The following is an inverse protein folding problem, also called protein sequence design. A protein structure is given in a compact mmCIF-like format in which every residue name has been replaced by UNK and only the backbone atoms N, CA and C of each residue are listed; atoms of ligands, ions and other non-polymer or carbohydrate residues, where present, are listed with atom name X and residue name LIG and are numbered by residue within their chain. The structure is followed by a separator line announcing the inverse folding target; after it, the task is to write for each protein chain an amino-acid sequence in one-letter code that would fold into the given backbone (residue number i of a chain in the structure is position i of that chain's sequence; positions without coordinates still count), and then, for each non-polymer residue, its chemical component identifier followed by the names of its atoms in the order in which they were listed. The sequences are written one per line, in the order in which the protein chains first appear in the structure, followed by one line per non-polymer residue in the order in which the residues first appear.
data_IF_456109010842
#
_entry.id   IF_456109010842
#
_cell.length_a   1.000
_cell.length_b   1.000
_cell.length_c   1.000
_cell.angle_alpha   90.00
_cell.angle_beta   90.00
_cell.angle_gamma   90.00
#
_symmetry.space_group_name_H-M   'P 1'
#
loop_
_entity.id
_entity.type
_entity.pdbx_description
1 polymer ?
#
# COMPACT_ATOMS: atom_id res chain seq x y z
N UNK A 1 14.47 12.11 -19.75
CA UNK A 1 12.87 13.11 -19.38
C UNK A 1 12.18 12.08 -18.21
N UNK A 2 12.44 11.03 -17.91
CA UNK A 2 12.19 9.95 -17.35
C UNK A 2 11.86 9.69 -15.49
N UNK A 3 13.08 11.02 -15.66
CA UNK A 3 13.23 10.81 -14.09
C UNK A 3 12.43 12.01 -12.86
N UNK A 4 12.04 13.26 -13.68
CA UNK A 4 10.99 14.05 -13.45
C UNK A 4 9.65 13.31 -13.46
N UNK A 5 9.11 12.91 -14.36
CA UNK A 5 8.10 11.50 -14.72
C UNK A 5 7.94 9.91 -13.38
N UNK A 6 9.33 9.75 -13.13
CA UNK A 6 9.40 8.80 -11.91
C UNK A 6 8.87 9.59 -10.87
N UNK A 7 9.54 10.86 -10.39
CA UNK A 7 9.43 11.63 -9.38
C UNK A 7 7.67 12.11 -9.42
N UNK A 8 6.96 12.84 -9.86
CA UNK A 8 5.76 12.56 -10.20
C UNK A 8 4.66 11.81 -9.87
N UNK A 9 5.37 10.24 -10.33
CA UNK A 9 4.86 9.27 -10.24
C UNK A 9 4.49 8.90 -8.11
N UNK A 10 5.95 8.85 -7.81
CA UNK A 10 6.08 8.61 -6.35
C UNK A 10 5.43 9.26 -5.95
N UNK A 11 5.55 10.84 -6.13
CA UNK A 11 4.57 11.45 -5.32
C UNK A 11 3.31 11.22 -5.14
N UNK A 12 2.64 10.96 -6.58
CA UNK A 12 0.98 10.65 -6.72
C UNK A 12 0.64 9.16 -5.93
N UNK A 13 2.02 8.25 -5.86
CA UNK A 13 1.55 6.65 -5.32
C UNK A 13 1.43 7.12 -3.90
N UNK A 14 2.05 8.06 -3.13
CA UNK A 14 2.38 8.42 -1.64
C UNK A 14 1.63 9.11 -1.48
N UNK A 15 0.74 9.53 -1.69
CA UNK A 15 -0.01 10.86 -1.55
C UNK A 15 -1.27 10.35 -0.64
N UNK A 16 -1.95 9.28 -1.60
CA UNK A 16 -3.57 8.83 -0.70
C UNK A 16 -2.93 8.21 0.13
N UNK A 17 -1.99 7.18 0.81
CA UNK A 17 -1.46 6.86 2.23
C UNK A 17 -1.42 7.98 2.94
N UNK A 18 -0.61 9.15 2.72
CA UNK A 18 -0.56 10.59 3.54
C UNK A 18 -1.59 11.24 3.64
N UNK A 19 -2.83 11.13 2.59
CA UNK A 19 -3.83 12.12 3.23
C UNK A 19 -4.60 11.24 3.81
N UNK A 20 -5.02 9.52 3.92
CA UNK A 20 -5.36 8.66 4.68
C UNK A 20 -4.89 8.76 5.97
N UNK A 21 -3.55 8.71 6.25
CA UNK A 21 -3.13 9.10 7.46
C UNK A 21 -3.18 10.30 8.44
N UNK A 22 -3.11 11.30 7.89
CA UNK A 22 -3.31 12.81 7.68
C UNK A 22 -5.14 13.01 7.80
N UNK A 23 -6.13 12.48 7.41
CA UNK A 23 -7.67 12.16 7.51
C UNK A 23 -7.87 11.20 9.19
N UNK A 24 -6.92 10.26 9.56
CA UNK A 24 -6.82 9.36 10.91
C UNK A 24 -6.25 10.08 11.93
N UNK A 25 -5.46 11.10 11.66
CA UNK A 25 -5.10 12.46 12.87
C UNK A 25 -5.75 13.43 13.44
N UNK A 26 -6.54 13.89 11.92
CA UNK A 26 -7.86 15.11 12.61
C UNK A 26 -9.28 14.46 12.71
N UNK A 27 -9.63 13.30 11.68
CA UNK A 27 -11.13 12.58 12.44
C UNK A 27 -11.23 11.60 13.04
N UNK A 28 -10.98 11.50 14.40
CA UNK A 28 -11.18 10.38 15.33
C UNK A 28 -12.16 9.59 14.86
N UNK A 29 -13.35 9.74 14.84
CA UNK A 29 -14.14 8.84 13.93
C UNK A 29 -14.05 8.19 13.06
N UNK A 30 -13.36 8.17 11.73
CA UNK A 30 -12.74 7.56 10.97
C UNK A 30 -11.53 6.43 11.37
N UNK A 31 -10.90 6.78 12.18
CA UNK A 31 -9.43 6.00 12.73
C UNK A 31 -9.63 4.51 12.48
N UNK A 32 -11.02 4.43 12.98
CA UNK A 32 -11.38 2.51 12.86
C UNK A 32 -11.88 2.22 11.99
N UNK A 33 -11.82 2.40 10.32
CA UNK A 33 -11.67 2.61 9.11
C UNK A 33 -10.45 2.94 8.01
N UNK A 34 -9.77 4.25 8.31
CA UNK A 34 -8.69 4.26 7.81
C UNK A 34 -7.19 3.82 8.49
N UNK A 35 -7.67 3.17 9.82
CA UNK A 35 -5.88 2.32 10.04
C UNK A 35 -6.28 1.00 9.46
N UNK A 36 -6.97 0.26 9.35
CA UNK A 36 -7.04 -0.63 8.47
C UNK A 36 -6.53 -0.38 7.22
N UNK A 37 -7.06 0.51 6.29
CA UNK A 37 -6.30 0.68 5.07
C UNK A 37 -4.86 1.01 5.34
N UNK A 38 -4.66 1.56 6.17
CA UNK A 38 -3.03 2.32 5.95
C UNK A 38 -2.26 1.34 6.16
N UNK A 39 -2.85 -0.11 7.22
CA UNK A 39 -2.22 -0.81 7.55
C UNK A 39 -2.23 -1.78 6.55
N UNK A 40 -3.38 -2.59 5.52
CA UNK A 40 -3.17 -3.07 4.49
C UNK A 40 -2.09 -2.65 3.62
N UNK A 41 -2.11 -1.45 3.10
CA UNK A 41 -1.29 -0.64 1.83
C UNK A 41 0.17 -0.58 2.52
N UNK A 42 0.37 -0.47 3.45
CA UNK A 42 1.78 -0.70 4.41
C UNK A 42 2.86 -1.37 3.84
N UNK A 43 3.05 -3.29 3.78
CA UNK A 43 3.63 -4.07 2.93
C UNK A 43 4.45 -4.00 1.94
N UNK A 44 3.06 -3.09 1.08
CA UNK A 44 3.18 -2.33 -0.54
C UNK A 44 3.96 -1.75 -1.27
N UNK A 45 3.56 -0.33 -0.15
CA UNK A 45 4.57 0.70 0.08
C UNK A 45 6.38 0.30 0.41
N UNK A 46 6.36 -0.78 1.78
CA UNK A 46 7.92 -0.87 1.91
C UNK A 46 8.20 -1.61 0.90
N UNK A 47 7.86 -2.42 -0.20
CA UNK A 47 8.37 -2.90 -1.06
C UNK A 47 8.69 -2.44 -2.31
N UNK A 48 7.80 -1.40 -2.66
CA UNK A 48 7.79 -0.02 -3.53
C UNK A 48 9.10 0.80 -2.88
N UNK A 49 8.91 1.13 -2.07
CA UNK A 49 10.10 2.38 -1.07
C UNK A 49 11.68 1.58 -1.50
N UNK A 50 11.87 -0.23 -1.36
CA UNK A 50 13.00 -0.82 -1.47
C UNK A 50 13.27 -0.67 -2.85
N UNK A 51 12.54 -1.14 -3.65
CA UNK A 51 12.53 -0.87 -5.12
C UNK A 51 13.09 0.44 -6.29
N UNK A 52 12.26 1.87 -5.07
CA UNK A 52 13.18 3.01 -5.51
C UNK A 52 14.43 3.14 -5.15
N UNK A 53 14.77 2.65 -4.09
CA UNK A 53 16.04 3.04 -3.13
C UNK A 53 16.65 2.26 -4.18
N UNK A 54 16.34 0.88 -4.32
CA UNK A 54 17.48 0.10 -5.07
C UNK A 54 17.77 0.50 -6.64
N UNK A 55 16.91 1.16 -7.28
CA UNK A 55 16.74 1.91 -8.86
C UNK A 55 17.34 2.91 -8.23
N UNK A 56 17.24 3.78 -7.99
CA UNK A 56 18.15 5.35 -7.27
C UNK A 56 19.80 5.28 -7.22
N UNK A 57 19.88 3.89 -6.42
CA UNK A 57 21.43 3.70 -6.42
C UNK A 57 21.76 2.86 -6.99
N UNK A 58 21.29 1.90 -8.07
CA UNK A 58 21.64 0.97 -8.84
C UNK A 58 20.74 0.72 -10.07
N UNK A 59 20.97 2.42 -10.89
CA UNK A 59 20.27 1.91 -12.08
C UNK A 59 20.23 1.22 -13.22
N UNK A 60 19.51 0.66 -13.72
CA UNK A 60 19.47 -0.56 -14.48
C UNK A 60 19.73 0.33 -16.31
N UNK A 61 20.44 -0.63 -17.13
CA UNK A 61 20.58 0.13 -18.38
C UNK A 61 19.30 -0.29 -19.65
N UNK A 62 18.20 -1.22 -19.04
CA UNK A 62 17.12 -1.37 -19.50
C UNK A 62 15.66 -0.95 -18.51
N UNK A 63 15.02 -0.93 -19.73
CA UNK A 63 13.38 -1.07 -18.72
C UNK A 63 13.31 -1.07 -17.55
N UNK A 64 13.33 -0.19 -16.90
CA UNK A 64 13.58 -0.36 -15.30
C UNK A 64 13.05 -0.98 -14.38
N UNK A 65 13.66 -1.62 -13.72
CA UNK A 65 12.85 -3.01 -12.89
C UNK A 65 11.54 -1.71 -11.95
N UNK A 66 11.83 -0.54 -11.69
CA UNK A 66 11.08 0.42 -11.20
C UNK A 66 10.16 0.48 -12.32
N UNK A 67 9.66 0.63 -13.67
CA UNK A 67 8.73 1.45 -14.47
C UNK A 67 7.75 -0.35 -14.57
N UNK A 68 8.71 -1.66 -14.01
CA UNK A 68 7.79 -2.85 -14.20
C UNK A 68 7.09 -3.12 -13.08
N UNK A 69 7.88 -2.86 -11.96
CA UNK A 69 7.21 -2.66 -10.58
C UNK A 69 5.80 -1.56 -10.74
N UNK A 70 5.80 -0.49 -11.63
CA UNK A 70 5.01 0.74 -11.04
C UNK A 70 4.03 0.22 -12.01
N UNK A 71 4.31 -0.62 -13.33
CA UNK A 71 2.48 -0.75 -14.15
C UNK A 71 2.12 -1.55 -13.57
N UNK A 72 2.92 -2.65 -13.07
CA UNK A 72 2.52 -3.75 -12.11
C UNK A 72 1.98 -3.50 -10.71
N UNK A 73 2.39 -2.65 -10.32
CA UNK A 73 1.69 -2.01 -8.70
C UNK A 73 0.57 -1.56 -8.72
N UNK A 74 0.09 -1.02 -9.33
CA UNK A 74 -1.72 -0.37 -9.45
C UNK A 74 -2.65 -0.97 -9.19
N UNK A 75 -2.77 -2.59 -9.59
CA UNK A 75 -3.72 -2.94 -9.50
C UNK A 75 -3.38 -3.94 -8.33
N UNK A 76 -2.48 -4.66 -7.96
CA UNK A 76 -2.23 -5.23 -6.46
C UNK A 76 -2.37 -3.89 -5.36
N UNK A 77 -2.42 -2.61 -5.51
CA UNK A 77 -2.00 -1.68 -4.67
C UNK A 77 -4.33 -1.00 -4.33
N UNK A 78 -4.63 -0.97 -5.70
CA UNK A 78 -6.24 -1.66 -5.54
C UNK A 78 -7.08 -2.62 -4.40
N UNK A 79 -6.72 -4.09 -4.77
CA UNK A 79 -6.94 -4.81 -4.16
C UNK A 79 -6.50 -4.72 -2.95
N UNK A 80 -5.16 -4.26 -2.43
CA UNK A 80 -4.61 -4.42 -0.97
C UNK A 80 -5.93 -3.25 -0.43
N UNK A 81 -6.31 -1.71 -1.23
CA UNK A 81 -6.70 -1.09 -0.50
C UNK A 81 -8.39 -0.95 -0.53
N UNK A 82 -8.92 -2.25 -0.95
CA UNK A 82 -10.20 -2.46 -1.52
C UNK A 82 -10.06 -3.53 0.34
N UNK A 83 -9.08 -4.54 0.31
CA UNK A 83 -9.06 -5.01 2.02
C UNK A 83 -9.10 -4.66 3.05
N UNK A 84 -8.00 -3.59 2.82
CA UNK A 84 -8.19 -2.56 4.03
C UNK A 84 -9.65 -2.13 4.74
N UNK A 85 -10.07 -1.71 3.16
CA UNK A 85 -11.43 -1.00 3.42
C UNK A 85 -12.18 -1.76 4.10
N UNK A 86 -12.55 -3.27 3.49
CA UNK A 86 -13.08 -4.60 4.17
C UNK A 86 -13.07 -4.70 5.87
N UNK A 87 -11.66 -4.94 5.69
CA UNK A 87 -11.42 -4.86 6.78
C UNK A 87 -11.69 -3.78 8.09
N UNK A 88 -11.26 -2.44 7.40
CA UNK A 88 -11.74 -1.40 8.02
C UNK A 88 -13.55 -1.29 8.54
N UNK A 89 -14.42 -1.89 7.52
CA UNK A 89 -15.57 -1.97 8.00
C UNK A 89 -16.25 -3.29 9.04
N UNK A 90 -16.37 -4.42 8.45
CA UNK A 90 -15.84 -5.40 9.35
C UNK A 90 -15.24 -5.91 10.85
N UNK A 91 -13.73 -4.97 10.65
CA UNK A 91 -13.53 -5.40 12.06
C UNK A 91 -14.13 -5.04 13.49
N UNK A 92 -14.03 -5.84 14.40
CA UNK A 92 -14.93 -5.81 15.78
C UNK A 92 -14.55 -4.43 16.33
N UNK A 93 -15.83 -3.29 16.01
CA UNK A 93 -15.89 -2.03 16.64
C UNK A 93 -14.75 -1.52 18.41
N UNK A 94 -14.90 -3.41 19.01
CA UNK A 94 -14.05 -3.42 20.59
C UNK A 94 -12.33 -3.09 20.56
N UNK A 95 -12.03 -3.81 19.25
CA UNK A 95 -10.24 -4.37 18.81
C UNK A 95 -9.97 -2.74 18.88
N UNK A 96 -8.80 -2.86 19.23
CA UNK A 96 -7.98 -0.92 19.69
C UNK A 96 -7.48 -0.95 17.83
N UNK A 97 -7.07 0.17 17.86
CA UNK A 97 -6.68 0.70 16.53
C UNK A 97 -5.41 -0.39 16.07
N UNK A 98 -4.45 -0.79 16.93
CA UNK A 98 -3.15 -1.18 16.77
C UNK A 98 -3.07 -2.40 16.46
N UNK A 99 -4.26 -3.00 16.90
CA UNK A 99 -4.42 -4.57 16.52
C UNK A 99 -5.36 -4.46 15.03
N UNK A 100 -6.53 -3.50 14.76
CA UNK A 100 -6.91 -3.26 13.59
C UNK A 100 -5.62 -3.00 12.39
N UNK A 101 -4.81 -2.28 12.62
CA UNK A 101 -3.20 -2.23 11.72
C UNK A 101 -2.92 -3.47 12.15
N UNK A 102 -2.33 -4.01 12.58
CA UNK A 102 -1.38 -5.30 12.68
C UNK A 102 -2.37 -6.49 11.54
N UNK A 103 -3.56 -6.61 11.99
CA UNK A 103 -4.68 -7.62 11.50
C UNK A 103 -4.06 -7.27 10.06
N UNK A 104 -4.49 -6.05 9.53
CA UNK A 104 -4.93 -5.80 8.38
C UNK A 104 -3.52 -5.51 7.35
N UNK A 105 -2.12 -5.37 7.70
CA UNK A 105 -1.00 -5.10 7.52
C UNK A 105 -0.84 -6.88 7.37
N UNK A 106 -1.08 -7.88 8.22
CA UNK A 106 -0.86 -8.98 8.02
C UNK A 106 -1.28 -9.90 6.55
N UNK A 107 -2.99 -9.29 7.16
CA UNK A 107 -4.02 -10.31 5.91
C UNK A 107 -3.59 -9.79 4.97
N UNK A 108 -3.38 -8.50 4.34
CA UNK A 108 -3.49 -7.98 2.23
C UNK A 108 -2.74 -8.59 2.30
N UNK A 109 -1.29 -8.84 2.69
CA UNK A 109 -0.18 -9.66 2.12
C UNK A 109 -0.64 -11.31 1.98
N UNK A 110 -1.45 -11.86 3.39
CA UNK A 110 -1.56 -13.27 3.27
C UNK A 110 -2.78 -13.14 1.88
N UNK A 111 -3.78 -12.15 1.40
CA UNK A 111 -5.21 -12.73 0.73
C UNK A 111 -3.92 -12.71 -0.47
N UNK A 112 -3.50 -11.70 -1.08
CA UNK A 112 -2.48 -11.40 -1.99
C UNK A 112 -1.58 -12.85 -2.33
N UNK A 113 -1.19 -13.13 -1.77
CA UNK A 113 -0.26 -14.41 -1.56
C UNK A 113 -1.11 -15.50 -1.81
N UNK A 114 -2.28 -15.43 -1.02
CA UNK A 114 -3.46 -16.68 -1.66
C UNK A 114 -3.88 -17.10 -2.90
N UNK A 115 -4.00 -15.35 -3.46
CA UNK A 115 -4.76 -15.60 -4.54
C UNK A 115 -3.65 -15.74 -5.96
N UNK A 116 -2.79 -15.16 -5.50
CA UNK A 116 -0.99 -15.81 -6.35
C UNK A 116 -0.88 -17.81 -6.50
N UNK A 117 -1.25 -17.89 -5.27
CA UNK A 117 -0.79 -19.72 -5.20
C UNK A 117 -2.50 -20.43 -6.17
N UNK A 118 -3.92 -20.19 -6.15
CA UNK A 118 -4.88 -20.49 -6.70
C UNK A 118 -5.32 -20.11 -7.94
N UNK A 119 -4.27 -19.03 -8.56
CA UNK A 119 -3.94 -18.71 -9.79
C UNK A 119 -3.67 -19.51 -10.89
N UNK A 120 -2.45 -20.79 -10.41
CA UNK A 120 -1.50 -21.50 -10.92
C UNK A 120 -2.27 -23.55 -11.16
#
# INVERSE_FOLDING_TARGET
MDYYLTIIVILFEFALPFVLAYMALEKVEFRRVIVPVVGAVSPFLLVYIVGSITHILFPPDELSMFEAIFIMSFLPYLVFLAIGLALGMFLPKSMPLRSRYLVSFLTAPAVGLGLVVISW
#
